data_IF_346480975295
#
_entry.id   IF_346480975295
#
_cell.length_a   1.000
_cell.length_b   1.000
_cell.length_c   1.000
_cell.angle_alpha   90.00
_cell.angle_beta   90.00
_cell.angle_gamma   90.00
#
_symmetry.space_group_name_H-M   'P 1'
#
loop_
_entity.id
_entity.type
_entity.pdbx_description
1 polymer ?
#
# COMPACT_ATOMS: atom_id res chain seq x y z
N UNK A 1 3.34 33.60 10.08
CA UNK A 1 4.04 34.45 9.97
C UNK A 1 5.55 33.64 10.78
N UNK A 2 5.67 33.08 11.88
CA UNK A 2 6.46 32.42 12.34
C UNK A 2 7.33 31.34 11.38
N UNK A 3 6.45 30.47 10.30
CA UNK A 3 6.91 29.45 9.62
C UNK A 3 7.73 29.78 8.42
N UNK A 4 7.13 30.87 7.85
CA UNK A 4 7.57 32.00 7.05
C UNK A 4 9.21 32.25 7.10
N UNK A 5 8.97 32.94 8.28
CA UNK A 5 10.42 33.62 8.96
C UNK A 5 11.13 32.83 9.40
N UNK A 6 10.86 31.08 9.18
CA UNK A 6 11.75 30.11 9.70
C UNK A 6 12.44 29.94 8.13
N UNK A 7 11.68 29.46 7.33
CA UNK A 7 11.76 29.27 5.62
C UNK A 7 13.22 30.59 4.89
N UNK A 8 12.45 31.55 5.57
CA UNK A 8 13.49 32.84 5.47
C UNK A 8 14.67 32.56 5.66
N UNK A 9 15.31 32.28 6.65
CA UNK A 9 16.06 32.14 7.58
C UNK A 9 16.81 31.02 6.70
N UNK A 10 16.54 30.12 7.15
CA UNK A 10 16.97 28.83 6.31
C UNK A 10 17.62 28.87 4.94
N UNK A 11 17.34 30.16 4.44
CA UNK A 11 18.16 30.17 2.85
C UNK A 11 17.83 29.12 2.33
N UNK A 12 19.21 28.92 2.03
CA UNK A 12 19.41 27.30 0.72
C UNK A 12 19.64 26.25 1.26
N UNK A 13 19.49 26.38 2.92
CA UNK A 13 19.28 24.79 3.45
C UNK A 13 18.04 24.29 3.85
N UNK A 14 17.85 23.23 3.48
CA UNK A 14 16.69 22.53 3.60
C UNK A 14 16.23 22.27 5.11
N UNK A 15 15.06 22.49 5.10
CA UNK A 15 13.96 23.09 6.52
C UNK A 15 13.03 21.88 6.71
N UNK A 16 12.77 20.90 7.44
CA UNK A 16 12.53 20.12 7.82
C UNK A 16 11.28 20.58 8.70
N UNK A 17 10.50 20.25 9.13
CA UNK A 17 9.35 20.71 9.96
C UNK A 17 8.62 21.93 9.65
N UNK A 18 8.25 22.73 10.50
CA UNK A 18 8.63 22.73 11.85
C UNK A 18 7.66 21.50 12.70
N UNK A 19 7.56 21.31 13.56
CA UNK A 19 6.91 20.25 14.34
C UNK A 19 7.15 18.93 14.02
N UNK A 20 8.04 18.51 14.30
CA UNK A 20 8.38 17.58 14.25
C UNK A 20 9.67 16.56 14.68
N UNK A 21 10.01 15.35 14.47
CA UNK A 21 11.17 14.70 15.48
C UNK A 21 12.42 14.55 14.56
N UNK A 22 12.07 15.04 13.43
CA UNK A 22 13.38 14.99 12.34
C UNK A 22 13.32 13.45 11.50
N UNK A 23 14.59 12.77 11.06
CA UNK A 23 14.39 11.42 11.14
C UNK A 23 16.00 10.58 11.31
N UNK A 24 15.39 9.07 11.32
CA UNK A 24 16.05 7.89 11.45
C UNK A 24 16.73 7.52 9.72
N UNK A 25 17.94 7.23 9.74
CA UNK A 25 18.53 6.91 8.15
C UNK A 25 19.12 6.00 9.04
N UNK A 26 18.79 4.82 8.64
CA UNK A 26 19.82 3.47 8.77
C UNK A 26 20.42 3.04 7.78
N UNK A 27 20.40 3.88 6.37
CA UNK A 27 21.35 3.33 5.17
C UNK A 27 22.51 3.95 6.00
N UNK A 28 22.33 5.47 6.25
CA UNK A 28 24.09 5.96 6.33
C UNK A 28 23.78 6.33 7.86
N UNK A 29 23.44 5.35 9.15
CA UNK A 29 23.40 5.37 10.04
C UNK A 29 23.14 6.90 10.83
N UNK A 30 22.48 7.97 10.27
CA UNK A 30 22.68 8.68 10.90
C UNK A 30 20.62 9.22 11.55
N UNK A 31 20.95 10.11 12.65
CA UNK A 31 19.86 9.93 13.44
C UNK A 31 19.31 11.56 13.68
N UNK A 32 19.57 12.30 13.17
CA UNK A 32 18.83 13.86 13.94
C UNK A 32 17.65 13.72 14.60
N UNK A 33 17.25 12.85 16.17
CA UNK A 33 15.89 12.67 16.70
C UNK A 33 16.24 12.95 17.81
N UNK A 34 15.31 13.38 18.33
CA UNK A 34 15.07 14.13 19.69
C UNK A 34 14.81 12.89 20.69
N UNK A 35 14.26 11.47 20.03
CA UNK A 35 13.62 10.59 21.35
C UNK A 35 14.42 9.43 21.21
N UNK A 36 14.03 8.55 21.96
CA UNK A 36 14.35 6.81 21.70
C UNK A 36 13.92 6.20 20.21
N UNK A 37 14.81 5.55 19.50
CA UNK A 37 13.68 4.90 18.68
C UNK A 37 14.62 3.42 17.95
N UNK A 38 13.66 2.78 18.16
CA UNK A 38 14.15 1.18 17.35
C UNK A 38 14.87 0.71 15.94
N UNK A 39 15.30 -0.04 15.51
CA UNK A 39 15.37 -0.60 14.20
C UNK A 39 17.09 -0.66 14.13
N UNK A 40 17.51 -0.98 13.48
CA UNK A 40 19.04 -1.73 13.44
C UNK A 40 19.28 -0.99 12.25
N UNK A 41 20.92 -0.45 11.89
CA UNK A 41 21.02 -0.08 10.47
C UNK A 41 21.32 -1.68 9.09
N UNK A 42 21.13 -0.75 7.90
CA UNK A 42 20.82 -1.77 6.86
C UNK A 42 21.36 -1.24 5.52
N UNK A 43 21.34 -2.29 4.46
CA UNK A 43 22.38 -2.16 2.88
C UNK A 43 20.68 -1.64 2.34
N UNK A 44 19.47 -1.89 2.32
CA UNK A 44 18.48 -1.71 1.76
C UNK A 44 16.99 -2.28 2.65
N UNK A 45 15.96 -1.04 2.27
CA UNK A 45 14.71 -1.60 2.87
C UNK A 45 13.79 -0.54 2.22
N UNK A 46 12.73 -0.33 2.88
CA UNK A 46 11.15 0.53 3.45
C UNK A 46 12.07 1.97 3.88
N UNK A 47 11.73 2.93 3.20
CA UNK A 47 11.36 4.21 3.49
C UNK A 47 10.10 4.57 4.17
N UNK A 48 9.85 5.28 5.32
CA UNK A 48 8.67 5.38 5.57
C UNK A 48 8.53 7.52 5.95
N UNK A 49 7.34 7.88 5.11
CA UNK A 49 7.68 9.45 5.40
C UNK A 49 6.34 9.83 6.28
N UNK A 50 6.10 10.40 6.90
CA UNK A 50 5.06 10.64 7.57
C UNK A 50 5.06 12.62 8.64
N UNK A 51 3.97 13.06 8.50
CA UNK A 51 3.47 14.02 9.42
C UNK A 51 3.86 14.12 10.95
N UNK A 52 3.01 12.75 11.34
CA UNK A 52 3.35 12.56 12.82
C UNK A 52 5.00 11.95 13.21
N UNK A 53 4.92 12.56 14.32
CA UNK A 53 6.25 12.55 15.26
C UNK A 53 6.05 11.01 15.76
N UNK A 54 4.93 11.18 16.73
CA UNK A 54 4.55 9.52 17.70
C UNK A 54 4.52 8.73 16.44
N UNK A 55 3.39 9.09 15.44
CA UNK A 55 3.71 7.28 14.25
C UNK A 55 5.23 7.24 14.08
N UNK A 56 6.01 8.27 13.48
CA UNK A 56 7.04 8.10 13.56
C UNK A 56 7.74 6.88 14.30
N UNK A 57 7.63 7.18 15.80
CA UNK A 57 8.54 6.51 16.60
C UNK A 57 7.86 5.16 16.59
N UNK A 58 6.41 4.92 16.73
CA UNK A 58 5.70 3.62 16.85
C UNK A 58 6.19 2.79 15.33
N UNK A 59 6.55 3.18 14.01
CA UNK A 59 7.24 2.43 13.22
C UNK A 59 8.11 1.96 13.30
N UNK A 60 9.12 2.80 14.08
CA UNK A 60 10.51 2.63 14.86
C UNK A 60 10.48 1.07 15.44
N UNK A 61 9.55 0.87 16.83
CA UNK A 61 9.52 0.38 17.54
C UNK A 61 8.79 -1.23 17.09
N UNK A 62 8.42 -1.51 16.01
CA UNK A 62 7.95 -2.55 15.28
C UNK A 62 8.73 -3.94 15.43
N UNK A 63 8.09 -4.81 15.97
CA UNK A 63 8.88 -6.12 15.77
C UNK A 63 8.27 -7.33 14.95
N UNK A 64 7.94 -6.90 14.08
CA UNK A 64 7.30 -7.47 12.49
C UNK A 64 8.28 -7.65 11.62
N UNK A 65 9.61 -7.23 12.20
CA UNK A 65 10.94 -7.69 10.88
C UNK A 65 10.78 -6.68 9.64
N UNK A 66 9.97 -5.84 10.06
CA UNK A 66 10.09 -4.65 8.89
C UNK A 66 11.55 -4.44 8.36
N UNK A 67 12.02 -4.03 7.13
CA UNK A 67 12.85 -3.60 7.08
C UNK A 67 12.97 -2.13 6.99
N UNK A 68 12.99 -1.46 7.85
CA UNK A 68 13.22 -0.39 8.17
C UNK A 68 14.22 0.56 7.33
N UNK A 69 14.70 1.18 6.05
CA UNK A 69 15.73 2.15 5.57
C UNK A 69 15.82 3.04 6.14
N UNK A 70 14.67 3.98 6.49
CA UNK A 70 14.15 5.11 7.00
C UNK A 70 13.13 5.64 7.66
N UNK A 71 12.44 6.22 8.61
CA UNK A 71 11.62 7.20 8.72
C UNK A 71 11.82 8.80 8.72
N UNK A 72 11.08 9.08 7.92
CA UNK A 72 11.38 10.79 7.98
C UNK A 72 9.75 11.45 8.82
N UNK A 73 10.21 12.55 9.49
CA UNK A 73 8.72 13.13 10.43
C UNK A 73 8.82 14.65 9.82
N UNK A 74 7.89 15.13 8.74
CA UNK A 74 7.78 16.19 8.34
C UNK A 74 7.38 17.30 8.77
N UNK A 75 6.46 17.02 9.78
CA UNK A 75 5.14 17.79 10.36
C UNK A 75 4.84 18.56 9.64
N UNK A 76 4.84 19.79 9.91
CA UNK A 76 4.00 21.37 8.63
C UNK A 76 4.66 21.67 7.68
N UNK A 77 5.46 20.75 7.42
CA UNK A 77 5.94 20.66 5.91
C UNK A 77 6.47 22.14 5.42
N UNK A 78 7.25 23.27 5.98
CA UNK A 78 7.13 24.14 6.01
C UNK A 78 8.03 24.46 4.25
N UNK A 79 9.27 23.93 4.13
CA UNK A 79 9.91 23.47 3.25
C UNK A 79 9.94 22.53 2.43
N UNK A 80 10.71 21.19 3.15
CA UNK A 80 10.13 20.03 2.18
C UNK A 80 9.11 19.52 2.66
N UNK A 81 8.08 19.36 1.89
CA UNK A 81 7.01 18.76 1.74
C UNK A 81 7.21 17.22 1.63
N UNK A 82 6.31 16.11 1.37
CA UNK A 82 6.15 14.79 1.12
C UNK A 82 6.11 14.78 -0.58
N UNK A 83 6.15 15.67 -1.31
CA UNK A 83 6.44 15.55 -2.53
C UNK A 83 7.98 15.54 -2.86
N UNK A 84 8.86 17.06 -2.42
CA UNK A 84 10.11 16.92 -2.38
C UNK A 84 10.84 15.47 -1.68
N UNK A 85 10.16 15.07 -0.35
CA UNK A 85 10.90 13.89 -0.02
C UNK A 85 10.41 12.29 -0.06
N UNK A 86 9.27 12.03 -1.51
CA UNK A 86 9.12 11.47 -1.88
C UNK A 86 10.00 10.73 -3.14
N UNK A 87 9.98 12.35 -4.01
CA UNK A 87 11.49 12.13 -5.07
C UNK A 87 12.31 12.37 -4.83
N UNK A 88 12.86 12.52 -3.50
CA UNK A 88 14.69 12.12 -2.78
C UNK A 88 14.42 11.00 -2.55
N UNK A 89 13.47 10.06 -1.71
CA UNK A 89 13.59 8.79 -1.68
C UNK A 89 13.15 7.64 -2.62
N UNK A 90 12.67 8.34 -3.91
CA UNK A 90 12.68 7.65 -5.16
C UNK A 90 13.99 7.05 -6.13
N UNK A 91 14.91 8.21 -6.36
CA UNK A 91 16.18 8.21 -6.50
C UNK A 91 17.30 7.10 -5.79
N UNK A 92 16.97 6.82 -4.48
CA UNK A 92 17.60 6.18 -3.76
C UNK A 92 17.85 4.53 -4.12
N UNK A 93 18.77 3.67 -4.52
CA UNK A 93 18.52 2.63 -5.14
C UNK A 93 18.87 1.74 -4.05
N UNK A 94 18.96 2.07 -2.88
CA UNK A 94 18.54 1.35 -1.14
C UNK A 94 17.25 1.67 -0.47
N UNK A 95 16.92 2.06 -1.33
CA UNK A 95 14.88 2.45 -0.88
C UNK A 95 14.25 0.91 -2.48
N UNK A 96 13.70 0.15 -1.22
CA UNK A 96 12.95 -0.96 -2.28
C UNK A 96 11.40 -0.56 -1.72
N UNK A 97 10.97 0.39 -1.44
CA UNK A 97 9.59 0.55 -0.77
C UNK A 97 9.29 1.44 -0.73
N UNK A 98 8.29 2.87 -0.79
CA UNK A 98 7.88 4.14 0.42
C UNK A 98 6.72 3.55 0.70
N UNK A 99 6.89 3.85 2.35
CA UNK A 99 5.26 4.14 2.61
C UNK A 99 5.00 5.52 2.78
N UNK A 100 3.56 6.20 2.91
CA UNK A 100 3.33 7.59 3.33
C UNK A 100 2.47 7.02 4.42
N UNK A 101 2.17 8.17 4.92
CA UNK A 101 1.17 8.29 6.37
C UNK A 101 0.93 9.54 6.06
N UNK A 102 0.01 10.66 5.74
CA UNK A 102 -0.90 11.27 5.39
C UNK A 102 -2.00 12.17 6.08
N UNK A 103 -1.27 12.78 6.75
CA UNK A 103 -2.88 13.86 7.00
C UNK A 103 -3.42 14.87 6.23
N UNK A 104 -2.68 15.51 5.37
CA UNK A 104 -2.99 16.59 4.21
C UNK A 104 -1.49 16.80 2.95
N UNK A 105 -2.14 17.09 1.89
CA UNK A 105 -0.93 17.55 1.05
C UNK A 105 -0.96 19.25 0.35
N UNK A 106 -0.05 19.36 0.43
CA UNK A 106 0.41 21.06 0.20
C UNK A 106 0.17 21.17 -1.42
N UNK A 107 1.00 20.92 -2.36
CA UNK A 107 1.06 20.85 -3.57
C UNK A 107 0.34 19.31 -4.02
N UNK A 108 -0.44 19.19 -4.47
CA UNK A 108 -1.23 18.01 -5.22
C UNK A 108 -0.13 17.83 -6.86
N UNK A 109 0.46 18.93 -7.69
CA UNK A 109 0.89 18.60 -8.85
C UNK A 109 2.27 18.31 -8.54
N UNK A 110 2.48 18.57 -7.61
CA UNK A 110 3.97 18.38 -7.40
C UNK A 110 4.14 16.98 -6.65
N UNK A 111 2.92 16.37 -6.14
CA UNK A 111 3.17 15.03 -5.02
C UNK A 111 2.90 14.10 -6.44
N UNK A 112 2.01 14.44 -7.38
CA UNK A 112 1.77 13.95 -8.66
C UNK A 112 3.05 13.44 -9.27
N UNK A 113 3.47 14.54 -9.57
CA UNK A 113 4.74 14.34 -10.42
C UNK A 113 6.02 13.51 -9.75
N UNK A 114 5.95 13.79 -8.53
CA UNK A 114 6.93 13.01 -7.65
C UNK A 114 6.39 11.49 -7.30
N UNK A 115 5.04 11.50 -7.37
CA UNK A 115 4.46 9.42 -7.38
C UNK A 115 5.26 9.00 -8.64
N UNK A 116 4.77 10.00 -9.88
CA UNK A 116 5.47 9.10 -11.69
C UNK A 116 7.07 9.04 -11.65
N UNK A 117 7.85 10.25 -10.54
CA UNK A 117 8.69 9.31 -10.63
C UNK A 117 9.11 8.40 -10.27
N UNK A 118 8.52 8.12 -8.84
CA UNK A 118 8.88 6.54 -8.27
C UNK A 118 8.10 5.37 -8.96
N UNK A 119 7.27 5.85 -9.77
CA UNK A 119 6.94 4.96 -10.95
C UNK A 119 8.05 4.10 -11.90
N UNK A 120 8.64 5.02 -12.11
CA UNK A 120 9.90 5.36 -13.14
C UNK A 120 10.85 4.67 -12.94
N UNK A 121 11.32 5.12 -11.11
CA UNK A 121 12.62 4.68 -10.72
C UNK A 121 12.06 2.82 -10.06
N UNK A 122 10.95 2.48 -10.12
CA UNK A 122 10.63 1.30 -9.91
C UNK A 122 10.11 1.38 -8.54
N UNK A 123 9.91 2.12 -7.66
CA UNK A 123 9.51 2.21 -5.83
C UNK A 123 8.63 2.59 -6.08
N UNK A 124 7.17 0.90 -5.82
CA UNK A 124 6.43 0.78 -4.80
C UNK A 124 6.14 1.85 -3.93
N UNK A 125 4.86 2.62 -4.04
CA UNK A 125 4.21 3.57 -3.15
C UNK A 125 3.08 3.02 -2.33
N UNK A 126 3.18 3.03 -1.28
CA UNK A 126 1.78 2.63 -0.22
C UNK A 126 1.61 4.06 0.37
N UNK A 127 0.11 4.39 0.61
CA UNK A 127 -0.43 5.47 1.62
C UNK A 127 -1.68 4.75 2.91
N UNK A 128 -1.09 5.43 3.99
CA UNK A 128 -2.05 5.48 5.17
C UNK A 128 -2.46 6.81 5.32
N UNK A 129 -4.21 7.51 4.77
CA UNK A 129 -4.51 8.33 4.83
C UNK A 129 -5.44 8.84 5.65
N UNK A 130 -4.82 9.75 6.92
CA UNK A 130 -5.64 10.05 8.02
C UNK A 130 -6.63 11.14 7.82
N UNK A 131 -7.66 11.41 8.90
CA UNK A 131 -8.53 12.35 8.61
C UNK A 131 -9.86 11.90 7.38
N UNK A 132 -10.09 11.07 7.39
CA UNK A 132 -11.19 10.08 6.52
C UNK A 132 -12.41 10.50 6.73
N UNK A 133 -12.68 10.45 8.63
CA UNK A 133 -14.01 10.49 9.05
C UNK A 133 -14.22 12.43 9.44
N UNK A 134 -15.02 12.87 9.09
CA UNK A 134 -15.63 14.47 9.72
C UNK A 134 -15.19 14.75 11.33
N UNK A 135 -14.90 13.79 12.11
CA UNK A 135 -14.02 14.31 13.21
C UNK A 135 -12.76 14.19 12.79
N UNK A 136 -12.11 12.72 12.39
CA UNK A 136 -10.73 12.60 12.16
C UNK A 136 -10.02 14.41 11.31
N UNK A 137 -11.23 14.32 10.00
CA UNK A 137 -10.84 15.80 9.52
C UNK A 137 -10.77 17.23 10.36
N UNK A 138 -11.64 16.92 11.31
CA UNK A 138 -11.90 18.16 12.27
C UNK A 138 -10.18 18.00 13.12
N UNK A 139 -10.03 16.89 13.72
CA UNK A 139 -8.69 17.10 14.65
C UNK A 139 -7.53 17.05 13.74
N UNK A 140 -7.26 16.64 12.65
CA UNK A 140 -6.11 16.94 11.64
C UNK A 140 -6.05 18.72 11.16
N UNK A 141 -7.48 18.94 10.90
CA UNK A 141 -7.30 20.95 10.73
C UNK A 141 -7.01 21.38 11.23
N UNK A 142 -7.16 21.28 12.89
CA UNK A 142 -6.50 21.59 14.37
C UNK A 142 -5.03 21.73 14.13
N UNK A 143 -4.36 20.26 13.53
CA UNK A 143 -2.72 20.43 13.87
C UNK A 143 -2.20 20.73 12.84
N UNK A 144 -2.65 20.52 11.56
CA UNK A 144 -1.74 20.69 10.03
C UNK A 144 -1.73 22.50 9.69
N UNK A 145 -3.05 22.87 10.05
CA UNK A 145 -3.60 24.24 9.31
C UNK A 145 -4.16 23.57 7.85
N UNK A 146 -3.83 22.93 7.57
CA UNK A 146 -4.21 22.02 6.57
C UNK A 146 -5.73 21.65 5.86
N UNK A 147 -6.48 22.04 4.78
CA UNK A 147 -7.89 21.64 4.40
C UNK A 147 -7.12 20.21 3.98
N UNK A 148 -8.24 19.33 4.69
CA UNK A 148 -8.14 17.81 4.78
C UNK A 148 -9.23 17.78 3.37
N UNK A 149 -8.27 17.81 2.06
CA UNK A 149 -9.34 17.80 1.30
C UNK A 149 -10.66 16.75 1.27
N UNK A 150 -11.19 16.53 0.36
CA UNK A 150 -12.42 15.22 0.84
C UNK A 150 -11.82 13.89 0.64
N UNK A 151 -12.25 12.47 1.19
CA UNK A 151 -11.88 11.65 1.36
C UNK A 151 -11.11 10.76 -0.10
N UNK A 152 -12.24 11.01 -1.19
CA UNK A 152 -12.97 10.38 -2.20
C UNK A 152 -11.82 11.59 -3.42
N UNK A 153 -11.15 12.71 -3.46
CA UNK A 153 -10.19 12.86 -4.25
C UNK A 153 -8.73 12.02 -3.62
N UNK A 154 -8.46 12.09 -2.54
CA UNK A 154 -7.46 11.43 -2.11
C UNK A 154 -7.81 10.07 -2.71
N UNK A 155 -8.76 9.24 -2.74
CA UNK A 155 -8.93 7.85 -3.63
C UNK A 155 -8.91 7.83 -4.97
N UNK A 156 -9.33 8.55 -5.70
CA UNK A 156 -8.93 9.03 -7.10
C UNK A 156 -7.53 9.65 -7.48
N UNK A 157 -6.98 10.74 -6.41
CA UNK A 157 -5.45 10.79 -6.71
C UNK A 157 -4.52 9.41 -6.53
N UNK A 158 -4.61 8.44 -5.31
CA UNK A 158 -3.97 7.17 -5.36
C UNK A 158 -4.34 6.13 -6.52
N UNK A 159 -5.39 6.22 -7.16
CA UNK A 159 -5.68 5.54 -8.16
C UNK A 159 -4.96 5.97 -9.36
N UNK A 160 -5.13 6.97 -9.51
CA UNK A 160 -4.27 7.96 -10.47
C UNK A 160 -2.60 7.45 -11.02
N UNK A 161 -1.97 7.65 -9.28
CA UNK A 161 -0.26 8.02 -9.43
C UNK A 161 -0.33 6.55 -8.90
N UNK A 162 -0.83 5.58 -8.64
CA UNK A 162 -0.69 4.20 -9.04
C UNK A 162 -0.41 3.29 -7.49
N UNK A 163 -0.79 4.25 -6.51
CA UNK A 163 -0.31 4.77 -5.18
C UNK A 163 -1.69 3.69 -4.35
N UNK A 164 -0.91 2.31 -3.63
CA UNK A 164 -2.08 1.85 -2.76
C UNK A 164 -2.47 2.25 -1.53
N UNK A 165 -3.47 2.52 -1.59
CA UNK A 165 -4.23 3.09 0.01
C UNK A 165 -4.43 1.77 0.98
N UNK A 166 -3.78 1.84 2.02
CA UNK A 166 -4.61 1.35 3.21
C UNK A 166 -5.26 1.49 4.21
N UNK A 167 -5.89 0.86 4.78
CA UNK A 167 -6.74 1.33 5.88
C UNK A 167 -6.52 1.04 7.49
N UNK A 168 -5.42 0.71 7.89
CA UNK A 168 -4.81 0.19 9.29
C UNK A 168 -3.38 0.19 8.86
N UNK A 169 -2.73 0.83 9.71
CA UNK A 169 -1.00 0.77 10.30
C UNK A 169 -0.57 -0.72 10.38
N UNK A 170 -1.67 -1.72 10.27
CA UNK A 170 -1.18 -3.26 10.55
C UNK A 170 -0.82 -3.70 8.67
N UNK A 171 -1.91 -3.21 8.17
CA UNK A 171 -2.25 -3.78 6.88
C UNK A 171 -0.84 -2.34 5.96
N UNK A 172 -0.53 -1.22 6.16
CA UNK A 172 0.48 -0.90 6.06
C UNK A 172 2.18 -1.09 6.07
N UNK A 173 1.61 -2.03 7.15
CA UNK A 173 3.50 -2.38 7.60
C UNK A 173 3.70 -3.88 6.87
N UNK A 174 2.22 -4.78 6.88
CA UNK A 174 2.54 -5.74 6.12
C UNK A 174 2.69 -5.76 4.76
N UNK A 175 2.31 -4.70 3.87
CA UNK A 175 2.14 -4.35 2.57
C UNK A 175 3.53 -3.85 2.46
N UNK A 176 4.33 -3.08 2.78
CA UNK A 176 5.86 -2.88 2.85
C UNK A 176 6.54 -4.05 3.33
N UNK A 177 6.45 -4.90 3.77
CA UNK A 177 7.42 -5.95 4.31
C UNK A 177 7.28 -6.76 2.94
N UNK A 178 6.31 -6.99 2.26
CA UNK A 178 6.13 -7.91 1.07
C UNK A 178 6.60 -6.90 -0.02
N UNK A 179 6.30 -5.83 -0.41
CA UNK A 179 6.65 -4.97 -1.04
C UNK A 179 8.07 -4.80 -1.37
N UNK A 180 8.84 -5.72 -0.24
CA UNK A 180 10.70 -4.81 -0.12
C UNK A 180 10.98 -6.74 -0.71
N UNK A 181 10.37 -7.83 -0.61
CA UNK A 181 10.90 -9.04 -1.17
C UNK A 181 10.13 -9.43 -2.01
N UNK A 182 9.08 -9.14 -2.37
CA UNK A 182 8.23 -9.47 -3.81
C UNK A 182 8.37 -8.21 -4.85
N UNK A 183 7.92 -7.43 -4.36
CA UNK A 183 7.94 -6.39 -5.37
C UNK A 183 6.26 -6.03 -5.89
N UNK A 184 5.92 -4.82 -6.57
CA UNK A 184 4.68 -5.24 -7.22
C UNK A 184 4.57 -6.96 -8.45
N UNK A 185 3.29 -7.58 -8.29
CA UNK A 185 3.39 -8.14 -9.08
C UNK A 185 2.34 -7.90 -10.23
N UNK A 186 2.47 -8.95 -11.50
CA UNK A 186 2.15 -9.09 -12.71
C UNK A 186 0.73 -8.87 -13.31
N UNK A 187 0.24 -9.89 -11.49
CA UNK A 187 -1.36 -10.06 -11.37
C UNK A 187 -1.31 -10.69 -10.20
N UNK A 188 -2.77 -11.23 -9.70
CA UNK A 188 -3.05 -11.78 -8.54
C UNK A 188 -3.06 -13.28 -8.36
N UNK A 189 -1.96 -14.21 -9.09
CA UNK A 189 -2.33 -15.59 -9.24
C UNK A 189 -1.55 -16.08 -8.23
N UNK A 190 -2.15 -16.69 -7.63
CA UNK A 190 -1.39 -17.64 -6.45
C UNK A 190 -1.89 -18.51 -6.30
N UNK A 191 -0.81 -19.11 -5.54
CA UNK A 191 -0.69 -20.83 -5.16
C UNK A 191 -0.06 -20.94 -3.25
N UNK A 192 -1.24 -21.58 -2.56
CA UNK A 192 -0.82 -21.58 -1.24
C UNK A 192 -0.54 -23.09 -0.98
N UNK A 193 -0.11 -23.28 0.05
CA UNK A 193 0.09 -24.38 0.48
C UNK A 193 0.21 -24.75 2.26
N UNK A 194 -0.79 -25.40 2.75
CA UNK A 194 -0.70 -25.99 4.50
C UNK A 194 -0.96 -27.20 4.48
N UNK A 195 -0.50 -27.36 5.80
CA UNK A 195 -0.85 -28.84 6.29
C UNK A 195 -2.12 -29.09 7.03
N UNK A 196 -2.98 -28.22 6.66
CA UNK A 196 -4.47 -28.39 7.11
C UNK A 196 -5.39 -28.05 6.02
N UNK A 197 -6.62 -28.43 5.70
CA UNK A 197 -7.35 -28.71 5.48
C UNK A 197 -8.54 -27.42 5.51
N UNK A 198 -8.23 -27.20 7.18
CA UNK A 198 -9.51 -25.94 7.21
C UNK A 198 -8.21 -24.67 7.12
N UNK A 199 -7.15 -24.58 6.96
CA UNK A 199 -6.26 -23.65 6.45
C UNK A 199 -6.15 -23.27 4.96
N UNK A 200 -6.20 -24.10 4.29
CA UNK A 200 -6.13 -23.81 2.98
C UNK A 200 -7.89 -23.83 2.51
N UNK A 201 -8.90 -23.77 2.76
CA UNK A 201 -10.52 -23.49 3.04
C UNK A 201 -10.74 -21.91 3.40
N UNK A 202 -9.26 -21.85 4.63
CA UNK A 202 -9.75 -20.07 4.72
C UNK A 202 -9.15 -18.77 3.81
N UNK A 203 -8.34 -19.97 3.44
CA UNK A 203 -7.20 -19.07 2.54
C UNK A 203 -7.49 -18.98 1.15
N UNK A 204 -8.52 -20.07 0.42
CA UNK A 204 -9.30 -20.09 -0.29
C UNK A 204 -10.47 -18.85 -0.41
N UNK A 205 -11.07 -18.57 0.98
CA UNK A 205 -11.54 -17.75 0.75
C UNK A 205 -10.97 -16.02 0.60
N UNK A 206 -9.85 -15.92 1.05
CA UNK A 206 -9.05 -14.53 0.45
C UNK A 206 -9.15 -14.44 -0.90
N UNK A 207 -9.68 -15.50 -1.72
CA UNK A 207 -9.86 -14.73 -3.27
C UNK A 207 -11.46 -13.94 -3.60
N UNK A 208 -12.51 -13.74 -2.45
CA UNK A 208 -13.26 -13.55 -2.15
C UNK A 208 -12.89 -11.76 -2.48
N UNK A 209 -13.88 -11.27 -3.83
CA UNK A 209 -13.47 -10.16 -3.68
C UNK A 209 -12.79 -9.86 -4.86
N UNK A 210 -12.11 -8.53 -5.92
CA UNK A 210 -11.22 -8.70 -6.96
C UNK A 210 -10.09 -8.66 -6.28
N UNK A 211 -8.96 -9.09 -7.48
CA UNK A 211 -7.27 -8.79 -7.47
C UNK A 211 -6.69 -10.24 -6.45
N UNK A 212 -7.19 -11.14 -6.54
CA UNK A 212 -6.34 -12.31 -6.10
C UNK A 212 -7.20 -13.51 -6.31
N UNK A 213 -6.19 -14.83 -6.88
CA UNK A 213 -6.87 -15.85 -7.34
C UNK A 213 -6.30 -17.06 -6.67
N UNK A 214 -6.93 -17.99 -6.78
CA UNK A 214 -5.95 -19.59 -6.94
C UNK A 214 -6.56 -20.37 -8.17
N UNK A 215 -5.69 -20.41 -8.81
CA UNK A 215 -6.11 -21.04 -10.48
C UNK A 215 -5.47 -23.09 -10.20
N UNK A 216 -6.31 -23.62 -10.83
CA UNK A 216 -6.08 -24.99 -10.72
C UNK A 216 -4.62 -24.90 -10.95
N UNK A 217 -3.46 -25.96 -10.76
CA UNK A 217 -2.42 -26.46 -11.24
C UNK A 217 -2.48 -26.67 -13.04
N UNK A 218 -1.44 -26.45 -13.63
CA UNK A 218 -1.65 -27.10 -14.88
C UNK A 218 -1.13 -28.00 -14.88
N UNK A 219 -1.65 -29.08 -16.16
CA UNK A 219 -1.10 -30.70 -15.74
C UNK A 219 0.41 -30.96 -15.46
N UNK A 220 1.37 -30.57 -15.90
CA UNK A 220 2.70 -30.98 -15.59
C UNK A 220 3.22 -30.25 -13.94
N UNK A 221 2.36 -29.13 -13.63
CA UNK A 221 2.95 -28.60 -12.40
C UNK A 221 2.32 -29.70 -11.13
N UNK A 222 0.95 -30.13 -11.73
CA UNK A 222 -0.27 -31.10 -10.99
C UNK A 222 0.31 -32.69 -11.18
N UNK A 223 1.55 -33.07 -12.04
CA UNK A 223 2.01 -34.01 -12.04
C UNK A 223 3.09 -34.10 -11.14
N UNK A 224 3.91 -33.01 -11.07
CA UNK A 224 5.26 -32.68 -10.43
C UNK A 224 5.33 -32.67 -9.10
N UNK A 225 3.81 -31.82 -8.36
CA UNK A 225 3.70 -32.10 -6.90
C UNK A 225 3.11 -33.06 -6.36
N UNK A 226 2.13 -34.30 -7.66
CA UNK A 226 1.90 -35.42 -7.28
C UNK A 226 2.93 -36.56 -7.37
N UNK A 227 4.13 -35.91 -7.46
CA UNK A 227 5.37 -37.43 -7.72
C UNK A 227 6.20 -36.77 -5.83
N UNK A 228 5.66 -35.81 -5.24
CA UNK A 228 6.34 -35.64 -4.33
C UNK A 228 6.11 -35.86 -2.90
N UNK A 229 4.19 -36.39 -3.15
CA UNK A 229 3.30 -36.66 -2.44
C UNK A 229 2.63 -37.99 -2.43
N UNK A 230 1.85 -38.27 -1.22
CA UNK A 230 1.29 -39.99 -1.24
C UNK A 230 -0.36 -39.91 -2.31
N UNK A 231 -0.86 -40.56 -2.24
CA UNK A 231 -2.12 -40.88 -3.33
C UNK A 231 -3.23 -40.41 -2.59
N UNK A 232 -3.19 -39.91 -1.57
CA UNK A 232 -4.64 -39.15 -0.45
C UNK A 232 -4.43 -38.35 -0.57
N UNK A 233 -3.53 -37.56 -1.18
CA UNK A 233 -3.05 -36.22 -1.11
C UNK A 233 -3.81 -35.34 -2.39
N UNK A 234 -4.99 -34.67 -2.43
CA UNK A 234 -5.62 -34.23 -3.19
C UNK A 234 -4.88 -32.77 -3.98
N UNK A 235 -4.36 -32.93 -5.43
CA UNK A 235 -3.59 -32.36 -5.96
C UNK A 235 -4.86 -30.82 -6.21
N UNK A 236 -4.73 -29.62 -5.53
CA UNK A 236 -5.63 -28.89 -5.47
C UNK A 236 -5.14 -27.23 -4.92
N UNK A 237 -5.36 -26.34 -5.58
CA UNK A 237 -4.81 -24.76 -5.29
C UNK A 237 -5.77 -24.15 -4.71
N UNK A 238 -5.77 -24.01 -3.24
CA UNK A 238 -4.89 -23.94 -2.11
C UNK A 238 -4.43 -25.76 -1.63
N UNK A 239 -3.90 -25.88 -1.43
CA UNK A 239 -2.75 -27.57 -1.38
C UNK A 239 -2.88 -27.59 -0.09
N UNK A 240 -3.63 -28.31 0.13
CA UNK A 240 -3.33 -29.08 1.58
C UNK A 240 -2.17 -30.12 1.71
N UNK A 241 -1.42 -29.87 1.71
CA UNK A 241 0.26 -30.80 1.68
C UNK A 241 -0.08 -32.30 2.80
N UNK A 242 -1.02 -32.39 4.00
CA UNK A 242 -1.44 -32.72 4.60
C UNK A 242 0.22 -33.17 5.70
N UNK A 243 -0.21 -33.56 6.94
CA UNK A 243 0.96 -34.08 7.44
C UNK A 243 1.89 -35.70 7.04
N UNK A 244 1.92 -36.33 6.47
CA UNK A 244 2.46 -36.86 5.63
C UNK A 244 3.44 -36.89 5.75
N UNK A 245 4.26 -35.76 5.47
CA UNK A 245 6.09 -35.15 5.18
C UNK A 245 5.92 -34.48 6.12
N UNK A 246 5.56 -34.34 7.22
CA UNK A 246 5.77 -33.54 8.27
C UNK A 246 7.23 -33.72 8.54
N UNK A 247 7.82 -32.90 8.95
CA UNK A 247 9.36 -33.08 9.52
C UNK A 247 10.04 -33.64 8.82
N UNK A 248 9.56 -33.78 7.94
CA UNK A 248 10.87 -34.43 6.49
C UNK A 248 11.03 -33.35 5.75
N UNK A 249 12.47 -32.97 6.01
CA UNK A 249 12.98 -31.11 5.24
C UNK A 249 12.85 -31.81 3.67
N UNK A 250 13.41 -32.39 3.26
CA UNK A 250 13.58 -32.88 1.77
C UNK A 250 12.63 -33.33 0.91
N UNK A 251 11.59 -33.85 1.13
CA UNK A 251 10.38 -34.02 1.05
C UNK A 251 8.99 -32.50 1.07
N UNK A 252 9.08 -31.93 1.98
CA UNK A 252 8.91 -30.29 1.79
C UNK A 252 9.49 -30.03 1.16
N UNK A 253 11.08 -29.55 1.23
CA UNK A 253 11.44 -28.79 -0.03
C UNK A 253 11.19 -29.00 -1.63
N UNK A 254 11.20 -30.34 -1.42
CA UNK A 254 10.51 -31.41 -3.13
C UNK A 254 9.33 -30.45 -3.35
N UNK A 255 8.34 -30.64 -3.06
CA UNK A 255 6.85 -30.39 -2.42
C UNK A 255 6.37 -28.66 -2.97
N UNK A 256 7.56 -28.00 -1.94
CA UNK A 256 7.42 -26.68 -2.03
C UNK A 256 8.06 -25.96 -3.51
N UNK A 257 9.05 -26.41 -3.82
CA UNK A 257 9.68 -26.25 -5.18
C UNK A 257 8.73 -26.88 -6.22
N UNK A 258 8.24 -27.89 -6.37
CA UNK A 258 7.52 -28.49 -7.45
C UNK A 258 6.13 -27.35 -7.69
N UNK A 259 5.59 -27.10 -6.27
CA UNK A 259 4.58 -26.40 -6.48
C UNK A 259 4.80 -24.73 -6.87
N UNK A 260 6.13 -23.91 -6.62
CA UNK A 260 6.23 -22.96 -6.42
C UNK A 260 6.96 -22.98 -8.30
N UNK A 261 7.37 -23.73 -8.63
CA UNK A 261 7.97 -23.72 -10.10
C UNK A 261 6.34 -23.23 -11.38
N UNK A 262 5.37 -23.70 -10.25
CA UNK A 262 3.63 -23.68 -11.53
C UNK A 262 3.76 -22.32 -12.07
N UNK A 263 4.44 -21.40 -12.20
CA UNK A 263 4.64 -19.70 -12.96
C UNK A 263 2.97 -18.58 -11.99
N UNK A 264 3.07 -19.33 -10.83
CA UNK A 264 2.15 -18.32 -10.16
C UNK A 264 2.98 -16.90 -10.18
N UNK A 265 2.12 -15.89 -9.39
CA UNK A 265 2.81 -14.58 -9.50
C UNK A 265 3.59 -14.32 -7.93
N UNK A 266 2.81 -15.24 -6.83
CA UNK A 266 3.17 -15.55 -5.55
C UNK A 266 2.39 -16.60 -4.91
N UNK A 267 3.92 -17.56 -4.01
CA UNK A 267 3.69 -18.48 -3.71
C UNK A 267 3.41 -18.26 -1.95
N UNK A 268 2.63 -18.89 -1.35
CA UNK A 268 2.26 -18.86 0.08
C UNK A 268 2.21 -20.27 0.69
N UNK A 269 3.19 -20.02 2.41
CA UNK A 269 2.65 -21.34 3.16
C UNK A 269 1.99 -20.62 4.18
N UNK A 270 1.47 -21.40 4.46
CA UNK A 270 0.12 -21.14 5.70
C UNK A 270 1.15 -21.56 6.60
N UNK A 271 1.47 -20.98 8.03
CA UNK A 271 2.45 -21.85 8.79
C UNK A 271 2.12 -20.92 10.17
N UNK A 272 1.92 -21.46 11.07
CA UNK A 272 1.78 -20.54 12.50
C UNK A 272 2.92 -21.32 13.58
N UNK A 273 3.70 -20.47 14.00
CA UNK A 273 4.85 -21.00 14.96
C UNK A 273 4.32 -21.20 16.58
N UNK A 274 4.72 -22.25 16.85
CA UNK A 274 3.96 -22.08 18.75
C UNK A 274 5.31 -21.19 19.21
N UNK A 275 4.74 -20.50 20.08
CA UNK A 275 5.17 -19.32 21.05
C UNK A 275 4.81 -19.57 22.35
N UNK A 276 3.73 -20.52 22.76
CA UNK A 276 3.95 -20.84 24.19
C UNK A 276 4.55 -21.58 25.17
N UNK A 277 4.41 -21.03 26.27
CA UNK A 277 5.67 -21.69 26.96
C UNK A 277 5.60 -23.52 26.63
N UNK A 278 6.27 -24.09 27.38
CA UNK A 278 6.71 -25.55 27.10
C UNK A 278 6.01 -26.36 25.43
N UNK A 279 5.81 -25.71 24.68
CA UNK A 279 5.94 -25.80 23.14
C UNK A 279 7.30 -25.78 22.81
N UNK A 280 7.69 -27.02 21.90
CA UNK A 280 9.04 -26.80 21.56
C UNK A 280 8.41 -26.40 20.32
N UNK A 281 9.33 -25.37 19.04
CA UNK A 281 8.72 -25.05 17.24
C UNK A 281 9.51 -25.85 16.57
N UNK A 282 10.28 -26.54 17.30
CA UNK A 282 10.99 -27.18 16.53
C UNK A 282 11.00 -27.68 15.16
N UNK A 283 9.76 -28.76 14.99
CA UNK A 283 9.26 -29.36 13.32
C UNK A 283 8.81 -28.22 12.99
N UNK A 284 8.44 -27.42 13.54
CA UNK A 284 7.52 -26.12 12.23
C UNK A 284 8.47 -25.33 11.90
N UNK A 285 9.83 -25.07 12.57
CA UNK A 285 10.66 -24.33 11.81
C UNK A 285 11.51 -25.28 10.76
N UNK A 286 11.61 -26.70 10.96
CA UNK A 286 11.72 -27.57 9.51
C UNK A 286 10.98 -26.94 8.40
N UNK A 287 9.74 -26.97 8.41
CA UNK A 287 8.90 -26.06 7.77
C UNK A 287 9.09 -24.96 6.80
N UNK A 288 9.31 -23.82 7.83
CA UNK A 288 9.77 -22.94 7.54
C UNK A 288 10.88 -22.61 6.68
N UNK A 289 12.24 -23.37 7.17
CA UNK A 289 13.57 -23.53 6.53
C UNK A 289 13.38 -24.35 4.87
N UNK A 290 12.67 -25.03 4.70
CA UNK A 290 11.94 -25.93 4.04
C UNK A 290 11.80 -25.17 2.32
N UNK A 291 10.61 -23.89 3.16
CA UNK A 291 9.72 -22.67 2.44
C UNK A 291 10.88 -22.05 1.94
N UNK A 292 11.46 -21.84 2.64
CA UNK A 292 13.21 -20.80 2.04
C UNK A 292 13.75 -21.15 1.41
N UNK A 293 14.65 -22.50 1.45
CA UNK A 293 15.15 -23.57 0.50
C UNK A 293 14.97 -23.05 -0.92
N UNK A 294 13.17 -23.62 -0.62
CA UNK A 294 12.53 -24.04 -1.71
C UNK A 294 12.08 -22.18 -2.77
N UNK A 295 12.11 -21.89 -1.70
CA UNK A 295 12.26 -19.97 -2.58
C UNK A 295 13.15 -19.49 -3.19
N UNK A 296 14.23 -19.74 -2.60
CA UNK A 296 15.78 -19.52 -2.93
C UNK A 296 15.80 -20.52 -4.28
N UNK A 297 15.75 -21.66 -4.42
CA UNK A 297 15.94 -23.03 -5.52
C UNK A 297 15.19 -22.31 -6.76
N UNK A 298 14.13 -22.05 -6.84
CA UNK A 298 13.19 -21.15 -7.84
C UNK A 298 12.96 -20.17 -8.03
N UNK A 299 13.53 -19.02 -7.18
CA UNK A 299 13.66 -17.54 -7.28
C UNK A 299 11.98 -17.26 -7.53
N UNK A 300 11.21 -18.11 -7.24
CA UNK A 300 9.86 -17.52 -6.93
C UNK A 300 9.47 -16.81 -5.90
N UNK A 301 8.53 -15.52 -6.08
CA UNK A 301 8.13 -15.04 -4.95
C UNK A 301 7.71 -15.37 -4.01
N UNK A 302 8.17 -15.43 -2.74
CA UNK A 302 7.60 -16.39 -1.87
C UNK A 302 6.89 -15.58 -0.50
N UNK A 303 6.06 -15.87 0.44
CA UNK A 303 5.53 -15.37 1.50
C UNK A 303 5.16 -16.59 2.19
N UNK A 304 5.57 -16.30 3.90
CA UNK A 304 5.08 -17.05 4.81
C UNK A 304 3.96 -16.30 5.88
N UNK A 305 2.93 -17.00 5.69
CA UNK A 305 1.87 -16.39 6.89
C UNK A 305 1.53 -16.98 7.82
N UNK A 306 1.14 -16.31 9.01
CA UNK A 306 0.61 -17.07 10.20
C UNK A 306 -0.27 -16.36 10.05
N UNK A 307 -1.26 -17.35 10.36
CA UNK A 307 -2.92 -17.12 10.52
C UNK A 307 -3.23 -16.12 12.17
N UNK A 308 -2.11 -16.52 13.02
CA UNK A 308 -2.63 -15.48 13.70
C UNK A 308 -1.16 -14.68 14.59
N UNK A 309 -1.22 -13.42 14.04
CA UNK A 309 0.06 -12.36 14.29
C UNK A 309 1.20 -12.93 15.78
N UNK A 310 0.75 -13.17 16.42
CA UNK A 310 1.79 -13.98 17.70
C UNK A 310 2.22 -15.58 17.52
N UNK A 311 2.11 -15.67 16.28
CA UNK A 311 2.59 -16.94 15.72
C UNK A 311 3.75 -17.18 14.89
N UNK A 312 3.80 -15.39 14.98
CA UNK A 312 5.34 -15.23 13.83
C UNK A 312 6.52 -14.92 14.93
N UNK A 313 7.16 -15.33 15.55
CA UNK A 313 8.10 -15.13 16.58
C UNK A 313 9.27 -14.56 15.76
N UNK A 314 9.80 -13.17 15.87
CA UNK A 314 10.68 -12.42 15.49
C UNK A 314 11.90 -12.98 14.33
N UNK A 315 12.60 -13.69 15.33
CA UNK A 315 13.82 -14.06 14.76
C UNK A 315 13.87 -15.11 13.66
N UNK A 316 11.92 -16.05 13.49
CA UNK A 316 11.70 -16.48 12.52
C UNK A 316 11.39 -15.70 11.04
N UNK A 317 10.80 -14.43 11.01
CA UNK A 317 10.47 -13.34 10.64
C UNK A 317 11.92 -13.36 10.14
N UNK A 318 12.90 -12.64 10.88
CA UNK A 318 14.61 -12.38 10.64
C UNK A 318 14.92 -13.04 9.58
N UNK A 319 14.67 -14.69 9.73
CA UNK A 319 15.23 -16.05 9.11
C UNK A 319 14.65 -15.75 7.48
N UNK A 320 13.22 -15.52 8.01
CA UNK A 320 12.10 -15.54 6.46
C UNK A 320 13.10 -14.05 5.64
N UNK A 321 12.69 -13.52 6.25
CA UNK A 321 13.66 -11.92 5.30
C UNK A 321 14.85 -11.85 4.74
N UNK A 322 15.85 -12.31 5.92
CA UNK A 322 16.97 -13.06 5.00
C UNK A 322 17.42 -13.77 4.05
N UNK A 323 15.99 -14.75 3.80
CA UNK A 323 15.65 -15.59 2.89
C UNK A 323 15.54 -14.72 1.61
N UNK A 324 15.08 -14.14 1.94
CA UNK A 324 14.16 -12.93 0.63
C UNK A 324 12.10 -13.46 0.97
N UNK A 325 12.06 -14.13 2.20
CA UNK A 325 10.62 -14.80 1.91
C UNK A 325 9.92 -14.01 2.83
N UNK A 326 8.61 -13.11 2.39
CA UNK A 326 8.36 -12.17 3.31
C UNK A 326 7.52 -12.72 4.03
N UNK A 327 8.00 -12.34 5.52
CA UNK A 327 7.24 -13.16 6.90
C UNK A 327 6.09 -12.02 6.88
N UNK A 328 4.60 -12.37 7.23
CA UNK A 328 3.34 -11.66 6.77
C UNK A 328 2.65 -12.29 8.39
N UNK A 329 2.43 -11.23 9.19
CA UNK A 329 1.93 -11.56 10.62
C UNK A 329 0.43 -11.20 9.99
N UNK A 330 -0.19 -12.26 10.35
CA UNK A 330 -2.06 -12.35 10.04
C UNK A 330 -2.13 -12.53 8.39
N UNK A 331 -3.78 -13.21 8.09
CA UNK A 331 -3.81 -13.33 7.03
C UNK A 331 -4.68 -12.31 6.60
N UNK A 332 -5.64 -11.33 6.47
CA UNK A 332 -6.01 -9.92 6.72
C UNK A 332 -4.95 -8.81 5.91
N UNK A 333 -3.98 -9.05 6.95
CA UNK A 333 -2.44 -8.29 6.49
C UNK A 333 -2.03 -8.94 5.11
N UNK A 334 -1.83 -10.27 5.04
CA UNK A 334 -1.47 -11.04 4.19
C UNK A 334 -2.12 -10.69 2.85
N UNK A 335 -3.35 -10.93 2.91
CA UNK A 335 -4.68 -10.41 1.89
C UNK A 335 -4.28 -9.33 1.04
N UNK A 336 -4.47 -8.13 2.27
CA UNK A 336 -4.42 -6.36 1.85
C UNK A 336 -2.97 -6.46 0.86
N UNK A 337 -1.68 -7.22 1.41
CA UNK A 337 -0.20 -6.73 0.54
C UNK A 337 -0.51 -7.34 -0.86
N UNK A 338 -0.83 -8.51 -0.69
CA UNK A 338 -0.75 -9.41 -2.11
C UNK A 338 -1.50 -8.56 -2.89
N UNK A 339 -2.94 -7.82 -2.53
CA UNK A 339 -4.00 -7.39 -3.42
C UNK A 339 -3.08 -5.82 -3.90
N UNK A 340 -2.57 -5.00 -3.05
CA UNK A 340 -1.73 -3.88 -2.97
C UNK A 340 -0.62 -3.75 -4.07
N UNK A 341 0.11 -5.31 -4.39
CA UNK A 341 1.02 -5.78 -5.03
C UNK A 341 0.71 -5.93 -6.46
N UNK A 342 -0.47 -6.38 -6.67
CA UNK A 342 -1.14 -6.85 -7.87
C UNK A 342 -1.80 -5.33 -8.57
N UNK A 343 -2.51 -4.78 -7.79
CA UNK A 343 -3.19 -3.28 -7.90
C UNK A 343 -1.84 -2.27 -8.31
N UNK A 344 -0.65 -2.26 -7.42
CA UNK A 344 0.28 -1.33 -7.82
C UNK A 344 1.22 -2.19 -9.45
N UNK A 345 0.64 -3.48 -9.27
CA UNK A 345 1.56 -3.71 -10.74
C UNK A 345 0.88 -3.66 -12.11
N UNK A 346 -0.26 -3.46 -11.93
CA UNK A 346 -1.64 -3.17 -13.13
C UNK A 346 -1.09 -1.58 -13.24
N UNK A 347 -1.19 -0.74 -12.20
CA UNK A 347 -1.23 0.39 -12.22
C UNK A 347 0.41 1.12 -13.21
N UNK A 348 1.79 0.53 -12.95
CA UNK A 348 2.86 0.02 -13.80
C UNK A 348 3.00 -0.19 -14.88
N UNK A 349 1.78 -1.06 -15.03
CA UNK A 349 1.29 -1.63 -16.66
C UNK A 349 1.04 -0.97 -17.37
N UNK A 350 0.31 0.28 -17.13
CA UNK A 350 -0.62 1.17 -17.71
C UNK A 350 0.62 2.02 -18.82
N UNK A 351 -0.11 2.34 -20.21
CA UNK A 351 0.66 3.22 -20.89
C UNK A 351 0.51 4.63 -21.12
N UNK A 352 -0.29 4.89 -20.74
CA UNK A 352 -0.40 6.14 -20.51
C UNK A 352 -1.32 6.86 -19.07
N UNK A 353 -1.05 7.68 -18.21
CA UNK A 353 -1.78 8.01 -16.84
C UNK A 353 -1.89 9.40 -17.46
N UNK A 354 -3.38 10.27 -17.32
CA UNK A 354 -3.24 11.55 -17.56
C UNK A 354 -2.43 12.50 -15.89
N UNK A 355 -2.07 13.72 -16.20
CA UNK A 355 -1.74 13.75 -16.08
C UNK A 355 -2.38 14.68 -14.76
N UNK A 356 -1.94 15.62 -13.51
CA UNK A 356 -2.49 16.13 -12.81
C UNK A 356 -2.45 17.38 -13.02
N UNK A 357 -2.89 18.32 -13.85
CA UNK A 357 -3.15 19.65 -14.24
C UNK A 357 -3.07 20.67 -12.96
N UNK A 358 -2.63 21.60 -12.90
CA UNK A 358 -2.46 22.66 -12.00
C UNK A 358 -3.88 23.50 -11.96
N UNK A 359 -4.38 23.77 -11.03
CA UNK A 359 -5.89 23.99 -11.39
C UNK A 359 -5.06 25.62 -11.94
N UNK A 360 -5.51 25.98 -12.55
CA UNK A 360 -5.62 27.98 -12.95
C UNK A 360 -5.53 28.71 -11.98
N UNK A 361 -4.54 29.44 -11.47
CA UNK A 361 -5.10 30.36 -10.36
C UNK A 361 -5.86 31.09 -10.31
N UNK A 362 -6.63 31.04 -9.37
CA UNK A 362 -7.89 31.48 -8.59
C UNK A 362 -7.35 33.01 -9.01
N UNK A 363 -8.21 33.83 -10.01
CA UNK A 363 -8.36 35.76 -10.00
C UNK A 363 -8.08 36.04 -8.97
N UNK A 364 -7.19 36.84 -8.10
CA UNK A 364 -7.54 37.99 -7.04
C UNK A 364 -9.01 38.60 -7.37
N UNK A 365 -9.98 38.02 -6.98
CA UNK A 365 -11.25 38.80 -7.03
C UNK A 365 -12.20 38.35 -6.13
N UNK A 366 -13.09 39.41 -6.13
CA UNK A 366 -14.65 39.04 -5.19
C UNK A 366 -14.71 37.47 -5.54
N UNK A 367 -15.30 36.60 -5.18
CA UNK A 367 -15.78 35.40 -4.89
C UNK A 367 -17.40 35.47 -5.37
N UNK A 368 -17.55 35.42 -6.29
CA UNK A 368 -19.21 35.60 -7.31
C UNK A 368 -20.22 34.58 -6.89
N UNK A 369 -20.95 34.12 -6.41
CA UNK A 369 -21.83 32.81 -6.99
C UNK A 369 -22.35 33.28 -7.74
N UNK A 370 -22.60 32.46 -9.13
CA UNK A 370 -23.31 32.54 -10.52
C UNK A 370 -24.57 31.83 -10.20
N UNK A 371 -25.72 32.18 -10.74
CA UNK A 371 -26.66 31.77 -10.88
C UNK A 371 -27.00 30.26 -11.71
N UNK A 372 -28.01 29.61 -11.15
CA UNK A 372 -27.74 28.30 -11.77
C UNK A 372 -27.90 28.52 -13.61
N UNK A 373 -28.48 29.40 -13.95
CA UNK A 373 -28.88 30.13 -15.51
C UNK A 373 -27.61 30.25 -15.98
N UNK A 374 -26.70 31.56 -14.91
CA UNK A 374 -25.66 32.23 -15.83
C UNK A 374 -24.26 30.65 -16.03
N UNK A 375 -24.21 30.19 -14.89
CA UNK A 375 -23.76 29.00 -14.57
C UNK A 375 -23.48 28.21 -15.78
N UNK A 376 -25.14 27.48 -16.24
CA UNK A 376 -25.58 26.85 -17.46
C UNK A 376 -24.60 27.71 -18.55
N UNK A 377 -25.13 28.76 -19.05
CA UNK A 377 -24.79 29.24 -20.15
C UNK A 377 -23.26 29.24 -20.19
N UNK A 378 -22.09 29.92 -19.09
CA UNK A 378 -21.08 29.58 -19.32
C UNK A 378 -20.45 27.53 -19.35
N UNK A 379 -21.29 27.16 -18.84
CA UNK A 379 -21.00 25.61 -19.21
C UNK A 379 -21.43 25.11 -21.14
N UNK A 380 -22.56 25.36 -21.49
CA UNK A 380 -22.91 25.80 -22.76
C UNK A 380 -21.71 26.36 -23.48
N UNK A 381 -20.52 26.90 -23.29
CA UNK A 381 -19.79 27.46 -24.16
C UNK A 381 -18.42 26.70 -24.04
N UNK A 382 -18.25 25.59 -23.00
CA UNK A 382 -17.35 24.66 -23.01
C UNK A 382 -17.82 23.47 -23.72
N UNK A 383 -18.87 23.71 -24.76
CA UNK A 383 -19.49 22.56 -25.17
C UNK A 383 -19.83 21.14 -24.21
N UNK A 384 -20.49 21.40 -23.09
CA UNK A 384 -20.83 20.61 -21.99
C UNK A 384 -22.34 20.77 -22.27
N UNK A 385 -23.34 19.62 -22.36
CA UNK A 385 -24.42 19.13 -22.52
C UNK A 385 -25.17 19.61 -20.79
N UNK A 386 -25.96 20.46 -21.29
CA UNK A 386 -26.70 21.37 -20.10
C UNK A 386 -28.62 21.06 -20.54
N UNK A 387 -29.27 20.42 -19.20
CA UNK A 387 -30.51 20.89 -19.75
C UNK A 387 -31.03 22.61 -20.18
N UNK A 388 -31.79 22.50 -21.08
CA UNK A 388 -32.36 23.61 -21.46
C UNK A 388 -32.77 24.32 -20.41
N UNK A 389 -33.67 25.88 -20.10
CA UNK A 389 -33.97 26.15 -19.19
C UNK A 389 -34.47 27.72 -19.58
N UNK A 390 -34.93 28.41 -19.10
CA UNK A 390 -35.52 29.81 -19.28
C UNK A 390 -36.14 30.56 -17.81
N UNK A 391 -35.12 31.91 -17.83
CA UNK A 391 -35.75 32.91 -16.59
C UNK A 391 -36.78 33.18 -17.36
N UNK A 392 -38.32 33.29 -16.90
CA UNK A 392 -39.41 34.06 -16.82
C UNK A 392 -40.38 34.70 -15.12
N UNK A 393 -41.23 35.54 -15.60
CA UNK A 393 -41.70 35.49 -14.21
C UNK A 393 -42.65 34.39 -14.01
N UNK A 394 -43.47 34.75 -12.85
CA UNK A 394 -43.93 33.34 -12.30
C UNK A 394 -45.53 33.53 -13.09
N UNK A 395 -45.76 34.70 -13.89
CA UNK A 395 -47.49 34.35 -14.68
C UNK A 395 -46.78 34.03 -16.49
N UNK A 396 -45.19 34.00 -16.53
CA UNK A 396 -45.31 33.76 -17.54
C UNK A 396 -44.66 32.29 -17.55
N UNK A 397 -45.03 30.99 -16.51
CA UNK A 397 -44.15 30.28 -16.29
C UNK A 397 -44.79 28.80 -17.29
N UNK A 398 -45.96 29.14 -17.45
CA UNK A 398 -46.92 27.97 -18.41
C UNK A 398 -46.67 28.02 -19.75
N UNK A 399 -46.19 29.18 -20.20
CA UNK A 399 -45.99 29.99 -21.31
C UNK A 399 -44.61 29.23 -22.16
N UNK A 400 -43.46 29.57 -21.12
CA UNK A 400 -41.83 29.01 -20.71
C UNK A 400 -41.84 27.69 -21.24
N UNK A 401 -42.50 26.98 -20.22
CA UNK A 401 -42.64 25.69 -19.99
C UNK A 401 -42.95 24.75 -21.11
N UNK A 402 -44.17 25.54 -21.65
CA UNK A 402 -44.52 24.68 -23.44
C UNK A 402 -43.54 25.24 -24.49
N UNK A 403 -42.77 26.28 -24.08
CA UNK A 403 -41.37 26.75 -25.36
C UNK A 403 -40.70 25.54 -25.16
N UNK A 404 -40.12 25.00 -23.98
CA UNK A 404 -39.29 24.03 -23.31
C UNK A 404 -39.29 22.72 -23.83
N UNK A 405 -40.57 22.77 -23.56
CA UNK A 405 -40.81 21.16 -23.66
C UNK A 405 -41.37 20.34 -22.52
N UNK A 406 -41.70 19.72 -22.43
CA UNK A 406 -42.44 18.86 -20.98
C UNK A 406 -41.64 16.90 -20.98
N UNK A 407 -41.11 16.66 -19.74
CA UNK A 407 -41.07 17.70 -18.78
C UNK A 407 -40.03 18.45 -18.38
N UNK A 408 -40.65 19.48 -17.38
CA UNK A 408 -39.89 20.77 -17.14
C UNK A 408 -39.95 20.26 -15.24
N UNK A 409 -38.96 21.37 -14.83
CA UNK A 409 -38.89 21.55 -13.13
C UNK A 409 -39.23 23.23 -13.46
N UNK A 410 -40.06 23.27 -12.42
CA UNK A 410 -39.56 25.02 -11.88
C UNK A 410 -38.68 25.06 -10.66
N UNK A 411 -38.14 26.26 -10.40
CA UNK A 411 -37.21 26.11 -9.23
C UNK A 411 -37.18 27.63 -9.39
#
# INVERSE_FOLDING_TARGET
RLQAGMVEAAGAMPLMGPNCYGYVNYLDRAAPWPDEHGGTPRESGVAIITQSGNIAVNFTMTRRALPLAGVYALGNQADVDMAAMLEALSADARVTAIGLHIEGLRDIPAFARAAEAAIRARKPVVALKTGRSEQGAKVTMSHTSSLAGSDALYDALFERTGIARMDSVTAFVETLKFLHHGGPTGGGRLVSLSCSGGEAALVADMSLGRGVSFPPFDPATADSVRATLNEYVSIDNPLDYHTFIWNQEEKLKATFSATLAGGFDVGMLILDIPTSPGMSPATWLVTADAWAKAAEATGARAAMVASLPECLPEDVARMLSAAGVAPMAGGGGARTALRAAARIGAAWAREARPGVEEAPALASGAVRSLTEHEAKARLKAFDLRVPEGVVCKPDEAATAAKKVGFPVVLK
#
